data_IF_839442413642
#
_entry.id   IF_839442413642
#
_cell.length_a   1.000
_cell.length_b   1.000
_cell.length_c   1.000
_cell.angle_alpha   90.00
_cell.angle_beta   90.00
_cell.angle_gamma   90.00
#
_symmetry.space_group_name_H-M   'P 1'
#
loop_
_entity.id
_entity.type
_entity.pdbx_description
1 polymer ?
#
# COMPACT_ATOMS: atom_id res chain seq x y z
N UNK A 1 -8.99 1.86 -15.72
CA UNK A 1 -7.46 1.80 -14.99
C UNK A 1 -7.53 0.89 -13.54
N UNK A 2 -6.57 -0.01 -13.65
CA UNK A 2 -6.82 -0.93 -12.25
C UNK A 2 -5.50 -0.26 -11.25
N UNK A 3 -6.08 0.29 -9.93
CA UNK A 3 -4.94 0.38 -9.20
C UNK A 3 -4.65 -0.90 -8.42
N UNK A 4 -3.71 -0.88 -7.86
CA UNK A 4 -3.21 -2.28 -6.80
C UNK A 4 -2.93 -1.91 -5.88
N UNK A 5 -3.06 -2.75 -4.77
CA UNK A 5 -2.33 -2.51 -3.41
C UNK A 5 -1.86 -3.71 -2.58
N UNK A 6 -0.84 -3.52 -1.88
CA UNK A 6 -0.48 -4.44 -0.56
C UNK A 6 0.13 -3.94 0.20
N UNK A 7 0.40 -4.69 1.20
CA UNK A 7 1.01 -3.99 2.48
C UNK A 7 2.14 -4.05 2.35
N UNK A 8 2.86 -3.06 2.93
CA UNK A 8 4.45 -3.18 2.49
C UNK A 8 5.21 -2.42 4.13
N UNK A 9 6.30 -3.04 4.66
CA UNK A 9 7.13 -2.41 5.52
C UNK A 9 7.58 -1.40 4.96
N UNK A 10 7.45 0.14 5.85
CA UNK A 10 7.88 1.35 5.41
C UNK A 10 8.56 1.61 7.25
N UNK A 11 9.80 2.35 7.17
CA UNK A 11 10.79 2.94 7.92
C UNK A 11 10.98 4.40 7.83
N UNK A 12 10.65 4.90 9.08
CA UNK A 12 10.73 6.34 9.18
C UNK A 12 11.29 6.37 10.60
N UNK A 13 12.28 7.56 10.70
CA UNK A 13 13.09 7.69 11.78
C UNK A 13 13.51 6.26 12.48
N UNK A 14 14.54 5.64 12.13
CA UNK A 14 14.32 4.01 12.74
C UNK A 14 13.16 3.04 13.27
N UNK A 15 12.06 3.64 13.23
CA UNK A 15 10.42 3.04 13.10
C UNK A 15 10.06 2.14 12.59
N UNK A 16 10.07 0.93 12.29
CA UNK A 16 8.94 -0.01 11.23
C UNK A 16 8.41 -0.11 11.21
N UNK A 17 6.81 0.26 10.45
CA UNK A 17 5.44 0.06 10.51
C UNK A 17 5.20 -0.44 9.14
N UNK A 18 3.96 -1.14 9.44
CA UNK A 18 3.28 -1.72 7.62
C UNK A 18 2.32 -0.73 7.43
N UNK A 19 2.33 0.34 6.00
CA UNK A 19 1.24 0.66 5.15
C UNK A 19 0.44 -0.30 4.55
N UNK A 20 -0.44 0.38 4.02
CA UNK A 20 -1.80 -0.27 2.43
C UNK A 20 -1.07 0.72 1.75
N UNK A 21 -0.04 0.17 0.83
CA UNK A 21 0.51 1.18 -0.16
C UNK A 21 -0.44 0.87 -1.53
N UNK A 22 -0.52 2.15 -2.39
CA UNK A 22 -1.25 2.14 -3.48
C UNK A 22 -0.56 2.05 -4.84
N UNK A 23 -0.29 1.21 -5.73
CA UNK A 23 0.13 1.45 -7.31
C UNK A 23 -0.36 1.91 -8.16
N UNK A 24 0.33 2.35 -9.25
CA UNK A 24 -0.72 2.79 -10.25
C UNK A 24 -0.45 1.31 -11.53
N UNK A 25 -0.76 1.61 -12.52
CA UNK A 25 -0.84 0.35 -13.64
C UNK A 25 0.40 0.00 -14.68
N UNK A 26 1.64 0.91 -14.07
CA UNK A 26 3.28 0.94 -13.79
C UNK A 26 3.67 0.09 -13.16
N UNK A 27 2.89 -0.04 -11.46
CA UNK A 27 3.52 -0.35 -10.52
C UNK A 27 4.34 0.94 -9.81
N UNK A 28 4.10 1.83 -10.20
CA UNK A 28 4.75 3.19 -9.30
C UNK A 28 4.09 3.26 -7.96
N UNK A 29 4.18 3.80 -7.23
CA UNK A 29 3.82 3.98 -5.75
C UNK A 29 3.33 5.08 -5.75
N UNK A 30 1.48 5.55 -5.74
CA UNK A 30 1.07 6.92 -5.64
C UNK A 30 0.57 7.18 -4.51
N UNK A 31 0.39 6.42 -3.75
CA UNK A 31 -0.20 6.80 -1.93
C UNK A 31 -0.24 5.46 -1.56
N UNK A 32 -0.15 6.20 -0.18
CA UNK A 32 0.37 4.89 1.28
C UNK A 32 -1.05 5.93 2.41
N UNK A 33 -1.29 4.69 3.29
CA UNK A 33 -2.10 5.18 4.41
C UNK A 33 -1.77 6.14 5.32
N UNK A 34 -1.89 7.18 5.70
CA UNK A 34 -1.25 7.82 6.44
C UNK A 34 -0.89 7.30 7.44
N UNK A 35 -1.77 6.62 8.60
CA UNK A 35 -1.74 6.03 10.08
C UNK A 35 -0.67 4.74 9.24
N UNK A 36 -0.29 3.98 10.48
CA UNK A 36 0.15 2.47 10.36
C UNK A 36 -0.78 1.32 10.56
N UNK A 37 -1.19 0.76 9.54
CA UNK A 37 -2.36 -0.67 9.73
C UNK A 37 -2.09 -1.56 10.79
N UNK A 38 -3.04 -2.20 11.19
CA UNK A 38 -2.79 -3.27 12.17
C UNK A 38 -3.93 -4.43 11.66
N UNK A 39 -3.46 -5.45 11.92
CA UNK A 39 -4.38 -6.52 11.09
C UNK A 39 -5.89 -6.69 11.69
N UNK A 40 -6.72 -7.10 10.71
CA UNK A 40 -8.35 -6.61 11.35
C UNK A 40 -9.06 -7.89 10.28
N UNK A 41 -10.62 -8.08 11.08
CA UNK A 41 -11.19 -8.98 10.29
C UNK A 41 -12.46 -9.07 11.17
N UNK A 42 -14.03 -9.46 10.54
CA UNK A 42 -14.92 -9.39 11.18
C UNK A 42 -15.18 -10.79 11.82
N UNK A 43 -14.78 -12.03 11.54
CA UNK A 43 -14.06 -13.08 11.88
C UNK A 43 -12.89 -13.74 12.16
N UNK A 44 -12.75 -14.97 12.92
CA UNK A 44 -11.69 -14.93 13.34
C UNK A 44 -10.78 -15.80 12.62
N UNK A 45 -11.26 -16.28 11.17
CA UNK A 45 -10.63 -16.92 9.71
C UNK A 45 -10.04 -15.38 9.13
N UNK A 46 -10.96 -14.64 9.18
CA UNK A 46 -10.65 -13.11 8.57
C UNK A 46 -9.73 -12.31 9.34
N UNK A 47 -9.26 -12.75 10.36
CA UNK A 47 -8.00 -11.82 11.13
C UNK A 47 -7.21 -13.05 10.91
N UNK A 48 -6.78 -13.81 10.95
CA UNK A 48 -5.61 -14.92 10.47
C UNK A 48 -5.20 -14.54 9.28
N UNK A 49 -6.05 -14.45 8.29
CA UNK A 49 -5.62 -14.25 6.91
C UNK A 49 -5.14 -12.97 6.51
N UNK A 50 -5.82 -11.98 6.76
CA UNK A 50 -4.96 -10.77 7.05
C UNK A 50 -3.58 -10.54 8.09
N UNK A 51 -3.55 -11.13 9.11
CA UNK A 51 -2.56 -11.30 9.56
C UNK A 51 -1.03 -12.31 8.67
N UNK A 52 -1.62 -12.72 8.42
CA UNK A 52 -0.62 -13.94 6.96
C UNK A 52 -0.55 -12.58 5.89
N UNK A 53 -1.61 -11.86 5.43
CA UNK A 53 -0.53 -10.55 4.53
C UNK A 53 0.42 -9.74 5.04
N UNK A 54 0.04 -9.34 6.26
CA UNK A 54 1.29 -8.59 7.11
C UNK A 54 2.43 -9.05 7.27
N UNK A 55 2.10 -10.49 7.59
CA UNK A 55 3.39 -11.65 7.32
C UNK A 55 4.18 -11.47 6.18
N UNK A 56 3.45 -11.39 4.87
CA UNK A 56 4.41 -11.69 3.66
C UNK A 56 4.48 -10.10 3.23
N UNK A 57 3.98 -8.61 4.06
CA UNK A 57 5.37 -7.73 3.59
C UNK A 57 6.38 -7.94 3.78
N UNK A 58 6.52 -8.67 5.51
CA UNK A 58 8.02 -8.60 5.97
C UNK A 58 9.23 -9.26 5.04
N UNK A 59 8.62 -10.10 4.15
CA UNK A 59 9.50 -10.94 3.02
C UNK A 59 10.04 -10.39 1.90
N UNK A 60 9.20 -8.44 1.62
CA UNK A 60 9.45 -7.58 0.60
C UNK A 60 10.30 -6.52 1.31
N UNK A 61 11.30 -5.86 0.19
CA UNK A 61 12.10 -4.96 0.51
C UNK A 61 11.63 -3.55 1.60
N UNK A 62 12.27 -3.50 2.20
CA UNK A 62 11.46 -2.07 3.08
C UNK A 62 11.94 -0.79 2.37
N UNK A 63 10.24 -0.46 2.06
CA UNK A 63 10.27 1.12 1.85
C UNK A 63 10.47 2.09 2.86
N UNK A 64 12.03 3.19 2.53
CA UNK A 64 12.49 4.04 3.73
C UNK A 64 11.34 5.08 3.04
N UNK A 65 10.55 5.99 4.07
CA UNK A 65 9.77 6.97 3.93
C UNK A 65 10.54 7.91 3.49
N UNK A 66 11.49 8.56 3.16
CA UNK A 66 12.34 9.68 2.41
C UNK A 66 12.43 9.62 1.13
N UNK A 67 12.59 8.16 0.88
CA UNK A 67 13.38 8.14 -0.49
C UNK A 67 12.16 7.10 -1.41
N UNK A 68 10.42 7.63 -1.05
CA UNK A 68 9.69 7.43 -1.62
C UNK A 68 9.15 8.35 -2.56
N UNK A 69 9.27 8.06 -4.02
CA UNK A 69 8.40 9.19 -4.96
C UNK A 69 7.39 8.89 -5.54
N UNK A 70 6.41 9.87 -5.70
CA UNK A 70 5.21 9.09 -5.80
C UNK A 70 5.13 10.04 -7.13
N UNK A 71 3.72 8.85 -7.77
CA UNK A 71 3.59 8.97 -9.22
C UNK A 71 2.50 9.82 -8.88
N UNK A 72 2.51 10.31 -10.47
CA UNK A 72 1.11 11.09 -10.77
C UNK A 72 -0.08 9.65 -11.01
N UNK A 73 -1.15 9.83 -10.07
CA UNK A 73 -2.64 9.32 -10.65
C UNK A 73 -2.64 9.55 -12.08
N UNK A 74 -2.73 8.09 -13.03
CA UNK A 74 -2.84 8.41 -14.21
C UNK A 74 -4.26 8.98 -14.82
N UNK A 75 -4.45 10.38 -14.95
CA UNK A 75 -5.70 11.18 -15.32
C UNK A 75 -6.52 10.37 -16.13
N UNK A 76 -7.34 10.50 -15.45
CA UNK A 76 -8.94 9.73 -16.10
C UNK A 76 -8.90 11.14 -17.04
N UNK A 77 -8.67 10.22 -18.47
CA UNK A 77 -9.15 11.02 -20.06
C UNK A 77 -10.40 11.26 -19.00
N UNK A 78 -10.90 12.94 -18.82
CA UNK A 78 -12.47 13.26 -19.19
C UNK A 78 -12.75 12.64 -20.41
N UNK A 79 -13.54 11.79 -20.03
CA UNK A 79 -14.70 11.28 -21.24
C UNK A 79 -15.64 12.27 -21.87
N UNK A 80 -15.10 12.81 -22.94
CA UNK A 80 -15.54 13.98 -23.91
C UNK A 80 -17.03 13.64 -24.04
N UNK A 81 -17.98 14.58 -23.34
CA UNK A 81 -19.54 14.78 -23.42
C UNK A 81 -19.27 14.78 -24.60
N UNK A 82 -19.88 14.03 -25.10
CA UNK A 82 -20.59 14.02 -26.89
C UNK A 82 -21.97 13.11 -26.58
#
# INVERSE_FOLDING_TARGET
MKISWDYRVIEHDGVFTVHEVHYNERGDIISFSEDPMGPSGETMEELKEDMEYFLQALNRPVLRKEEIEFAAMDDEEEGDAS
#
